data_IF_224078872767
#
_entry.id   IF_224078872767
#
_cell.length_a   1.000
_cell.length_b   1.000
_cell.length_c   1.000
_cell.angle_alpha   90.00
_cell.angle_beta   90.00
_cell.angle_gamma   90.00
#
_symmetry.space_group_name_H-M   'P 1'
#
loop_
_entity.id
_entity.type
_entity.pdbx_description
1 polymer ?
#
# COMPACT_ATOMS: atom_id res chain seq x y z
N UNK A 1 18.62 2.45 5.30
CA UNK A 1 17.13 1.05 5.04
C UNK A 1 18.08 0.05 5.98
N UNK A 2 17.64 -0.20 7.05
CA UNK A 2 18.17 -1.14 7.37
C UNK A 2 17.30 -2.60 6.38
N UNK A 3 17.65 -3.50 5.63
CA UNK A 3 17.38 -4.35 4.56
C UNK A 3 17.30 -5.85 5.67
N UNK A 4 15.62 -5.51 6.03
CA UNK A 4 15.28 -7.38 7.09
C UNK A 4 15.11 -8.31 5.58
N UNK A 5 15.91 -8.69 4.58
CA UNK A 5 15.16 -9.82 3.48
C UNK A 5 14.53 -10.78 4.73
N UNK A 6 13.27 -10.98 4.54
CA UNK A 6 12.34 -11.42 4.63
C UNK A 6 12.50 -12.78 4.31
N UNK A 7 13.29 -13.84 4.67
CA UNK A 7 13.42 -15.23 3.74
C UNK A 7 12.23 -16.11 4.81
N UNK A 8 10.64 -16.46 3.63
CA UNK A 8 9.82 -16.91 4.59
C UNK A 8 8.23 -16.54 3.93
N UNK A 9 8.07 -15.97 3.36
CA UNK A 9 6.98 -15.12 2.74
C UNK A 9 6.73 -16.51 1.44
N UNK A 10 5.81 -17.24 1.74
CA UNK A 10 5.62 -18.46 0.43
C UNK A 10 4.74 -18.04 -0.27
N UNK A 11 4.35 -16.72 -0.30
CA UNK A 11 3.08 -16.10 -1.55
C UNK A 11 4.21 -15.05 -2.09
N UNK A 12 5.33 -15.56 -2.67
CA UNK A 12 5.94 -14.82 -3.86
C UNK A 12 6.46 -15.47 -4.79
N UNK A 13 6.37 -15.15 -6.16
CA UNK A 13 7.11 -15.93 -7.38
C UNK A 13 7.39 -14.78 -8.17
N UNK A 14 8.50 -15.53 -8.83
CA UNK A 14 9.22 -14.75 -10.03
C UNK A 14 8.61 -13.87 -10.55
N UNK A 15 8.59 -12.85 -11.29
CA UNK A 15 7.99 -11.99 -12.36
C UNK A 15 8.63 -11.76 -13.23
N UNK A 16 7.51 -12.13 -14.45
CA UNK A 16 7.73 -12.40 -15.73
C UNK A 16 8.17 -10.86 -16.75
N UNK A 17 6.94 -9.60 -16.12
CA UNK A 17 7.24 -9.10 -16.79
C UNK A 17 7.65 -7.78 -16.17
N UNK A 18 7.98 -6.54 -16.72
CA UNK A 18 8.78 -5.61 -15.20
C UNK A 18 7.13 -5.02 -14.74
N UNK A 19 7.00 -4.47 -13.68
CA UNK A 19 6.09 -3.43 -13.10
C UNK A 19 5.54 -2.67 -14.02
N UNK A 20 4.33 -2.01 -13.79
CA UNK A 20 3.84 -0.74 -14.28
C UNK A 20 3.10 0.23 -13.36
N UNK A 21 2.83 -0.25 -12.17
CA UNK A 21 1.94 0.36 -10.85
C UNK A 21 2.49 0.36 -9.67
N UNK A 22 2.43 0.90 -8.81
CA UNK A 22 3.06 1.40 -7.73
C UNK A 22 1.72 1.27 -6.72
N UNK A 23 1.16 -0.14 -5.99
CA UNK A 23 -0.16 0.26 -4.97
C UNK A 23 0.15 0.29 -3.74
N UNK A 24 -0.50 1.62 -3.21
CA UNK A 24 -0.07 2.45 -1.81
C UNK A 24 -1.07 1.38 -1.29
N UNK A 25 -1.06 1.32 0.22
CA UNK A 25 -1.89 0.15 1.08
C UNK A 25 -1.75 1.08 1.77
N UNK A 26 -3.10 1.24 3.06
CA UNK A 26 -2.59 1.13 4.50
C UNK A 26 -3.02 0.13 5.18
N UNK A 27 -2.65 -0.57 6.30
CA UNK A 27 -2.58 -1.50 7.48
C UNK A 27 -4.22 -1.49 8.08
N UNK A 28 -4.55 -0.48 8.19
CA UNK A 28 -5.56 -0.49 9.59
C UNK A 28 -5.97 -1.01 10.44
N UNK A 29 -4.49 -0.70 10.91
CA UNK A 29 -3.67 -1.11 12.62
C UNK A 29 -2.65 -0.38 12.68
N UNK A 30 -2.22 -0.59 14.00
CA UNK A 30 -1.31 0.14 15.07
C UNK A 30 0.07 -0.69 15.22
N UNK A 31 0.20 -1.69 14.76
CA UNK A 31 1.11 -3.08 15.67
C UNK A 31 2.08 -2.74 15.02
N UNK A 32 2.95 -1.94 14.34
CA UNK A 32 4.41 -1.81 13.84
C UNK A 32 4.26 -3.00 12.84
N UNK A 33 5.68 -2.93 12.84
CA UNK A 33 6.50 -3.97 11.11
C UNK A 33 6.13 -5.32 11.50
N UNK A 34 6.66 -6.12 12.38
CA UNK A 34 6.53 -6.98 13.50
C UNK A 34 5.23 -7.98 12.75
N UNK A 35 4.13 -7.10 13.74
CA UNK A 35 2.64 -7.77 13.83
C UNK A 35 2.37 -7.33 12.49
N UNK A 36 2.40 -6.65 11.67
CA UNK A 36 2.04 -6.40 10.16
C UNK A 36 2.31 -7.25 9.01
N UNK A 37 3.80 -8.07 9.33
CA UNK A 37 4.42 -9.39 8.87
C UNK A 37 3.30 -10.41 9.09
N UNK A 38 3.70 -10.58 10.76
CA UNK A 38 2.42 -11.60 10.87
C UNK A 38 1.38 -12.05 10.61
N UNK A 39 0.37 -10.94 10.17
CA UNK A 39 -0.92 -10.43 9.63
C UNK A 39 -1.01 -10.72 8.30
N UNK A 40 -0.05 -10.22 7.78
CA UNK A 40 -0.22 -11.10 6.18
C UNK A 40 -0.03 -12.15 6.14
N UNK A 41 1.36 -12.64 7.08
CA UNK A 41 1.28 -14.43 6.76
C UNK A 41 0.68 -14.80 7.17
N UNK A 42 -0.53 -14.67 7.90
CA UNK A 42 -1.46 -15.60 8.60
C UNK A 42 -2.96 -15.26 7.91
N UNK A 43 -2.82 -14.52 7.06
CA UNK A 43 -4.07 -13.93 6.10
C UNK A 43 -4.20 -14.59 4.98
N UNK A 44 -4.81 -15.72 4.99
CA UNK A 44 -5.29 -16.89 4.20
C UNK A 44 -6.41 -17.16 3.54
N UNK A 45 -6.41 -17.41 2.39
CA UNK A 45 -7.56 -17.61 1.35
C UNK A 45 -7.55 -18.44 0.17
N UNK A 46 -8.54 -18.65 -0.62
CA UNK A 46 -8.34 -19.65 -1.70
C UNK A 46 -7.44 -18.71 -2.81
N UNK A 47 -7.23 -17.42 -2.96
CA UNK A 47 -5.88 -16.95 -3.78
C UNK A 47 -5.45 -16.52 -3.64
N UNK A 48 -5.17 -16.58 -2.25
CA UNK A 48 -3.53 -16.83 -1.23
C UNK A 48 -3.34 -17.94 -0.14
N UNK A 49 -2.91 -19.10 0.17
CA UNK A 49 -3.05 -20.12 0.99
C UNK A 49 -2.02 -19.82 1.20
N UNK A 50 -1.03 -19.33 1.26
CA UNK A 50 0.49 -19.13 1.65
C UNK A 50 0.27 -17.65 2.50
N UNK A 51 -0.81 -17.36 2.20
CA UNK A 51 -1.01 -15.89 3.05
C UNK A 51 -0.70 -14.49 2.19
N UNK A 52 -0.50 -13.05 2.14
CA UNK A 52 -0.12 -12.43 1.63
C UNK A 52 1.35 -11.94 1.48
N UNK A 53 1.76 -11.06 0.60
CA UNK A 53 2.82 -10.62 0.41
C UNK A 53 2.90 -8.86 0.00
N UNK A 54 3.72 -8.26 0.25
CA UNK A 54 4.30 -6.96 -0.37
C UNK A 54 5.72 -6.41 -0.06
N UNK A 55 5.77 -5.72 -1.14
CA UNK A 55 7.57 -6.00 -1.55
C UNK A 55 8.05 -4.52 -0.08
N UNK A 56 7.44 -3.95 0.33
CA UNK A 56 7.75 -3.27 1.12
C UNK A 56 6.68 -2.64 2.50
N UNK A 57 7.36 -2.47 3.76
CA UNK A 57 6.54 -1.68 4.67
C UNK A 57 6.91 -0.68 5.90
N UNK A 58 6.28 0.29 6.00
CA UNK A 58 6.86 1.46 6.28
C UNK A 58 6.16 2.12 7.75
N UNK A 59 6.80 1.86 9.02
CA UNK A 59 6.33 2.15 10.16
C UNK A 59 5.82 3.92 10.53
N UNK A 60 5.14 4.26 11.70
CA UNK A 60 4.77 5.44 11.63
C UNK A 60 6.27 6.49 11.62
N UNK A 61 6.80 5.84 12.80
CA UNK A 61 8.43 6.51 12.00
C UNK A 61 8.94 6.80 10.72
N UNK A 62 8.61 6.23 9.92
CA UNK A 62 9.52 6.41 8.93
C UNK A 62 10.02 5.15 8.57
N UNK A 63 10.54 4.45 9.40
CA UNK A 63 11.26 2.97 9.63
C UNK A 63 10.52 2.40 8.36
N UNK A 64 11.67 1.81 7.07
CA UNK A 64 11.17 1.19 5.92
C UNK A 64 11.62 -0.02 5.77
N UNK A 65 11.18 -1.23 5.65
CA UNK A 65 11.53 -2.42 5.58
C UNK A 65 11.37 -3.28 4.11
N UNK A 66 12.50 -3.95 3.85
CA UNK A 66 12.03 -4.23 2.40
C UNK A 66 11.78 -5.65 2.69
N UNK A 67 10.92 -6.50 2.39
CA UNK A 67 10.29 -7.56 2.87
C UNK A 67 10.22 -8.56 1.35
N UNK A 68 10.36 -8.20 0.11
CA UNK A 68 10.60 -8.69 -0.83
C UNK A 68 11.55 -8.24 -2.17
N UNK A 69 12.23 -8.66 -2.72
CA UNK A 69 12.52 -8.25 -3.97
C UNK A 69 11.74 -7.74 -5.24
N UNK A 70 12.13 -6.93 -6.09
CA UNK A 70 11.27 -5.95 -7.05
C UNK A 70 10.99 -7.19 -7.93
N UNK A 71 11.75 -8.02 -8.26
CA UNK A 71 11.79 -8.95 -9.23
C UNK A 71 10.80 -10.32 -8.99
N UNK A 72 10.21 -10.01 -7.81
CA UNK A 72 9.16 -10.81 -7.23
C UNK A 72 7.33 -10.24 -7.27
N UNK A 73 6.86 -11.06 -7.82
CA UNK A 73 5.39 -10.76 -7.88
C UNK A 73 4.88 -11.09 -6.28
N UNK A 74 4.11 -10.47 -5.78
CA UNK A 74 3.67 -10.33 -4.35
C UNK A 74 2.47 -9.99 -4.64
N UNK A 75 1.64 -10.83 -3.37
CA UNK A 75 0.35 -11.44 -3.03
C UNK A 75 -0.69 -10.03 -2.64
N UNK A 76 -0.94 -8.93 -3.09
CA UNK A 76 -1.30 -7.70 -2.21
C UNK A 76 -2.59 -7.41 -2.95
N UNK A 77 -3.06 -7.29 -4.65
CA UNK A 77 -3.56 -6.62 -4.92
C UNK A 77 -4.27 -6.63 -5.57
N UNK A 78 -4.55 -8.42 -5.56
CA UNK A 78 -5.60 -9.19 -6.40
C UNK A 78 -5.04 -9.13 -8.06
N UNK A 79 -5.97 -8.92 -9.03
CA UNK A 79 -5.62 -8.73 -10.47
C UNK A 79 -4.38 -8.10 -11.02
N UNK A 80 -4.07 -7.46 -10.41
CA UNK A 80 -3.15 -6.51 -10.54
C UNK A 80 -0.97 -6.62 -9.77
N UNK A 81 -1.30 -7.74 -9.21
CA UNK A 81 -0.59 -8.68 -8.63
C UNK A 81 0.48 -8.51 -9.43
N UNK A 82 0.76 -9.03 -10.44
CA UNK A 82 1.53 -9.31 -11.82
C UNK A 82 2.33 -8.00 -12.27
N UNK A 83 1.59 -6.93 -12.24
CA UNK A 83 2.13 -5.87 -12.55
C UNK A 83 2.49 -4.62 -11.83
N UNK A 84 2.65 -4.84 -10.79
CA UNK A 84 2.45 -4.27 -9.32
C UNK A 84 3.82 -4.31 -8.55
N UNK A 85 4.08 -3.50 -8.14
CA UNK A 85 4.90 -3.23 -6.85
C UNK A 85 4.11 -2.80 -5.50
N UNK A 86 4.01 -3.60 -4.47
CA UNK A 86 3.10 -2.95 -3.18
C UNK A 86 3.73 -2.35 -1.88
N UNK A 87 3.16 -1.45 -1.40
CA UNK A 87 3.56 -1.10 -0.09
C UNK A 87 3.04 -0.56 1.17
N UNK A 88 3.08 -1.87 2.21
CA UNK A 88 2.30 -1.08 3.28
C UNK A 88 2.61 -0.15 4.64
N UNK A 89 2.04 0.52 4.55
CA UNK A 89 2.22 2.01 5.24
C UNK A 89 1.15 1.94 6.65
N UNK A 90 2.21 1.92 7.97
CA UNK A 90 1.12 1.64 8.92
C UNK A 90 0.57 2.91 9.60
N UNK A 91 -0.94 2.69 9.10
CA UNK A 91 -1.28 3.48 9.70
C UNK A 91 -3.03 3.00 9.68
N UNK A 92 -3.66 3.58 10.71
CA UNK A 92 -5.36 3.45 11.20
C UNK A 92 -5.99 3.23 9.38
N UNK A 93 -6.14 4.75 9.02
CA UNK A 93 -6.56 5.29 8.14
C UNK A 93 -7.57 6.14 8.54
N UNK A 94 -8.31 5.40 9.36
CA UNK A 94 -9.25 6.27 9.57
C UNK A 94 -9.63 7.29 10.82
N UNK A 95 -9.81 7.77 11.15
CA UNK A 95 -9.84 9.13 12.62
C UNK A 95 -10.60 8.22 13.55
N UNK A 96 -11.32 7.65 13.47
CA UNK A 96 -12.57 6.31 14.44
C UNK A 96 -12.02 5.20 14.55
N UNK A 97 -12.47 4.52 15.70
CA UNK A 97 -11.88 3.18 16.35
C UNK A 97 -10.62 3.25 16.83
N UNK A 98 -10.23 1.73 17.51
CA UNK A 98 -8.97 1.14 18.76
C UNK A 98 -7.93 2.09 17.88
N UNK A 99 -7.59 1.65 16.96
CA UNK A 99 -6.61 1.89 16.00
C UNK A 99 -5.62 3.16 16.58
N UNK A 100 -6.75 4.73 16.18
CA UNK A 100 -6.34 5.64 16.43
C UNK A 100 -6.34 6.00 17.38
N UNK A 101 -6.92 5.57 18.62
CA UNK A 101 -6.80 5.48 20.04
C UNK A 101 -5.69 5.09 20.43
N UNK A 102 -5.29 4.01 20.23
CA UNK A 102 -3.87 3.57 20.46
C UNK A 102 -2.65 4.15 20.04
N UNK A 103 -2.51 5.13 18.59
CA UNK A 103 -1.50 5.78 18.09
C UNK A 103 -1.36 6.76 18.75
N UNK A 104 -2.81 7.71 19.73
CA UNK A 104 -2.94 8.91 20.44
C UNK A 104 -1.82 8.41 21.93
N UNK A 105 -2.01 7.18 22.28
CA UNK A 105 -1.48 6.97 23.21
C UNK A 105 0.30 6.90 23.10
N UNK A 106 0.29 6.32 21.85
CA UNK A 106 1.80 6.11 21.68
C UNK A 106 2.35 7.26 20.85
N UNK A 107 2.15 8.57 21.45
CA UNK A 107 2.39 10.20 20.90
C UNK A 107 2.45 10.01 19.38
N UNK A 108 1.94 9.21 18.13
CA UNK A 108 1.64 9.49 16.96
C UNK A 108 0.79 10.65 16.07
N UNK A 109 1.58 11.35 15.87
CA UNK A 109 0.98 12.88 15.56
C UNK A 109 0.65 12.39 14.35
N UNK A 110 -0.77 12.35 13.47
CA UNK A 110 -1.41 12.84 12.34
C UNK A 110 -2.49 14.10 12.42
N UNK A 111 -2.75 14.27 11.44
CA UNK A 111 -3.68 15.56 10.79
C UNK A 111 -5.00 14.72 10.55
N UNK A 112 -6.21 15.08 10.70
CA UNK A 112 -7.29 14.53 10.52
C UNK A 112 -8.09 15.12 9.53
N UNK A 113 -8.91 14.98 8.45
CA UNK A 113 -9.29 15.66 7.70
C UNK A 113 -10.28 14.83 6.74
N UNK A 114 -11.40 15.29 5.90
CA UNK A 114 -12.39 14.65 5.85
C UNK A 114 -12.55 14.62 4.43
N UNK A 115 -12.36 13.57 3.82
CA UNK A 115 -12.64 12.61 2.36
C UNK A 115 -13.28 12.13 1.68
N UNK A 116 -13.73 11.63 0.58
CA UNK A 116 -14.77 10.64 0.34
C UNK A 116 -13.76 9.53 -0.62
N UNK A 117 -14.26 8.79 -0.46
CA UNK A 117 -13.72 7.37 -0.86
C UNK A 117 -15.20 6.55 -1.62
N UNK A 118 -15.00 6.58 -2.56
CA UNK A 118 -16.22 5.81 -3.26
C UNK A 118 -17.86 6.63 -3.01
N UNK A 119 -17.69 7.31 -3.12
CA UNK A 119 -18.92 8.02 -2.38
C UNK A 119 -19.33 8.79 -0.81
N UNK A 120 -18.44 7.80 0.00
CA UNK A 120 -18.70 7.57 1.07
C UNK A 120 -17.96 8.48 1.76
N UNK A 121 -18.67 9.77 2.80
CA UNK A 121 -17.49 10.29 3.40
C UNK A 121 -16.77 10.21 4.99
N UNK A 122 -15.64 9.82 4.72
CA UNK A 122 -14.92 9.73 6.19
C UNK A 122 -14.05 10.62 6.48
N UNK A 123 -14.06 10.51 7.78
CA UNK A 123 -12.51 11.26 8.56
C UNK A 123 -10.85 10.20 8.77
N UNK A 124 -10.19 10.82 7.57
CA UNK A 124 -9.14 10.01 7.16
C UNK A 124 -8.08 10.52 8.17
N UNK A 125 -6.92 10.03 8.11
CA UNK A 125 -6.05 10.55 8.88
C UNK A 125 -4.21 10.48 8.29
N UNK A 126 -3.89 11.73 7.73
CA UNK A 126 -2.71 11.67 7.09
C UNK A 126 -1.67 10.48 7.88
N UNK A 127 -1.18 10.43 6.58
CA UNK A 127 0.45 9.92 6.81
C UNK A 127 0.90 10.73 7.75
N UNK A 128 2.20 10.23 8.56
CA UNK A 128 3.15 10.95 9.42
C UNK A 128 4.13 11.95 8.36
N UNK A 129 4.55 13.08 8.69
CA UNK A 129 5.56 13.63 8.00
C UNK A 129 6.50 12.72 7.66
N UNK A 130 7.27 11.71 8.54
CA UNK A 130 8.19 10.78 8.40
C UNK A 130 8.21 9.51 7.33
N UNK A 131 6.29 8.76 7.40
CA UNK A 131 5.44 8.01 6.49
C UNK A 131 5.69 8.63 4.88
N UNK A 132 5.28 10.22 5.11
CA UNK A 132 4.95 10.79 3.81
C UNK A 132 6.80 10.81 3.05
N UNK A 133 7.57 11.07 3.87
CA UNK A 133 9.56 11.49 3.33
C UNK A 133 9.35 9.90 2.86
N UNK A 134 9.20 8.83 3.51
CA UNK A 134 9.24 7.60 3.12
C UNK A 134 8.97 6.72 1.97
N UNK A 135 7.47 7.08 1.72
CA UNK A 135 6.64 6.52 0.81
C UNK A 135 7.06 7.57 -0.64
N UNK A 136 7.59 8.51 -0.47
CA UNK A 136 7.64 9.60 -1.47
C UNK A 136 9.10 9.18 -1.93
N UNK A 137 10.43 9.22 -1.07
CA UNK A 137 11.82 8.28 -1.45
C UNK A 137 11.13 6.96 -2.37
N UNK A 138 10.44 5.55 -1.87
CA UNK A 138 10.48 4.72 -2.37
C UNK A 138 9.86 4.64 -3.16
N UNK A 139 8.60 5.17 -4.26
CA UNK A 139 8.14 5.66 -4.64
C UNK A 139 8.87 6.32 -5.95
N UNK A 140 9.16 7.70 -6.04
CA UNK A 140 10.29 7.70 -6.60
C UNK A 140 11.08 7.03 -7.28
N UNK A 141 12.25 6.25 -6.01
CA UNK A 141 13.45 4.99 -6.53
C UNK A 141 12.47 4.01 -7.78
N UNK A 142 11.40 3.62 -7.05
CA UNK A 142 10.57 2.90 -8.11
C UNK A 142 10.31 3.24 -9.20
N UNK A 143 9.78 4.41 -9.33
CA UNK A 143 9.88 5.35 -10.49
C UNK A 143 10.79 5.07 -11.69
N UNK A 144 12.01 5.70 -10.96
CA UNK A 144 13.53 5.47 -11.74
C UNK A 144 14.21 4.12 -12.56
N UNK A 145 13.89 3.59 -11.25
CA UNK A 145 14.64 1.80 -11.73
C UNK A 145 13.70 1.02 -12.39
N UNK A 146 12.32 1.12 -12.57
CA UNK A 146 11.93 0.20 -13.51
C UNK A 146 10.66 1.05 -14.83
N UNK A 147 11.17 2.68 -15.22
CA UNK A 147 10.49 3.07 -15.81
C UNK A 147 8.86 3.39 -15.67
N UNK A 148 8.46 3.26 -14.15
CA UNK A 148 7.16 3.67 -13.74
C UNK A 148 6.78 4.98 -14.37
N UNK A 149 5.74 5.51 -14.31
CA UNK A 149 5.55 7.37 -14.79
C UNK A 149 4.74 7.42 -13.47
N UNK A 150 5.19 9.07 -12.76
CA UNK A 150 5.25 9.69 -11.46
C UNK A 150 3.82 10.52 -11.60
N UNK A 151 2.95 9.25 -11.78
CA UNK A 151 1.36 10.12 -11.96
C UNK A 151 0.12 9.29 -11.46
N UNK A 152 -0.03 10.21 -10.55
CA UNK A 152 -1.68 9.15 -10.03
C UNK A 152 -2.97 9.22 -10.94
N UNK A 153 -3.71 8.54 -10.85
CA UNK A 153 -5.23 8.72 -11.59
C UNK A 153 -6.16 9.66 -11.20
N UNK A 154 -6.75 10.43 -12.03
CA UNK A 154 -7.12 11.93 -11.91
C UNK A 154 -8.39 11.44 -13.15
N UNK A 155 -9.82 11.93 -12.56
CA UNK A 155 -10.90 12.51 -13.30
C UNK A 155 -11.06 13.42 -14.19
N UNK A 156 -11.63 13.75 -15.49
CA UNK A 156 -11.56 14.57 -16.18
C UNK A 156 -11.67 16.17 -15.79
N UNK A 157 -12.10 16.41 -14.36
CA UNK A 157 -11.72 17.61 -13.88
C UNK A 157 -10.42 18.22 -13.22
N UNK A 158 -9.30 17.04 -13.54
CA UNK A 158 -8.29 16.97 -12.64
C UNK A 158 -8.04 16.98 -11.53
N UNK A 159 -9.09 16.71 -10.89
CA UNK A 159 -9.25 15.59 -9.41
C UNK A 159 -8.44 14.52 -9.03
N UNK A 160 -8.10 14.02 -8.22
CA UNK A 160 -7.95 12.79 -7.47
C UNK A 160 -8.74 11.56 -7.89
N UNK A 161 -8.53 10.82 -8.45
CA UNK A 161 -9.56 9.83 -8.77
C UNK A 161 -9.48 9.06 -7.41
N UNK A 162 -11.13 8.88 -7.06
CA UNK A 162 -11.25 8.69 -5.80
C UNK A 162 -12.55 7.13 -5.83
N UNK A 163 -12.79 7.19 -7.05
CA UNK A 163 -13.13 5.67 -7.81
C UNK A 163 -12.62 4.86 -8.04
N UNK A 164 -13.02 3.00 -7.82
CA UNK A 164 -12.63 2.06 -8.43
C UNK A 164 -12.41 2.37 -9.57
N UNK A 165 -10.74 1.54 -10.41
CA UNK A 165 -11.02 1.97 -11.87
C UNK A 165 -11.84 0.49 -12.45
N UNK A 166 -12.37 0.48 -13.49
CA UNK A 166 -12.89 -0.16 -14.35
C UNK A 166 -11.12 -1.35 -14.70
N UNK A 167 -11.30 -2.62 -15.31
CA UNK A 167 -10.51 -3.78 -15.51
C UNK A 167 -10.10 -3.17 -16.94
N UNK A 168 -10.45 -2.47 -17.61
CA UNK A 168 -9.80 -1.35 -18.84
C UNK A 168 -9.43 -0.42 -18.52
N UNK A 169 -9.62 0.13 -17.53
CA UNK A 169 -8.83 1.24 -16.95
C UNK A 169 -7.65 0.74 -16.02
N UNK A 170 -7.58 -0.37 -15.81
CA UNK A 170 -6.72 -0.71 -14.73
C UNK A 170 -5.70 -0.97 -16.21
N UNK A 171 -6.12 -2.15 -16.95
CA UNK A 171 -5.06 -2.95 -17.98
C UNK A 171 -4.27 -1.87 -18.63
N UNK A 172 -4.89 -0.68 -18.81
CA UNK A 172 -4.43 0.74 -19.65
C UNK A 172 -3.09 1.63 -18.99
N UNK A 173 -3.68 1.72 -17.50
CA UNK A 173 -3.05 2.69 -16.54
C UNK A 173 -0.89 2.15 -16.29
N UNK A 174 -0.43 3.41 -15.95
CA UNK A 174 1.13 2.82 -16.04
C UNK A 174 1.07 4.01 -14.31
N UNK A 175 1.65 3.92 -13.68
CA UNK A 175 2.11 5.01 -12.21
C UNK A 175 1.46 4.33 -10.98
N UNK A 176 1.05 5.56 -10.32
CA UNK A 176 0.43 5.41 -8.55
C UNK A 176 -0.26 5.08 -8.30
N UNK A 177 -0.95 4.09 -7.71
CA UNK A 177 -2.66 3.70 -7.35
C UNK A 177 -2.68 3.66 -5.84
N UNK A 178 -3.74 3.92 -5.52
CA UNK A 178 -4.23 3.62 -4.05
C UNK A 178 -4.80 1.64 -4.32
N UNK A 179 -4.86 0.92 -3.19
CA UNK A 179 -5.80 -0.06 -2.92
C UNK A 179 -6.82 -0.18 -3.26
N UNK A 180 -7.62 0.79 -3.16
CA UNK A 180 -9.32 1.39 -3.33
C UNK A 180 -9.43 1.43 -4.86
N UNK A 181 -8.65 1.92 -5.79
CA UNK A 181 -8.10 2.06 -7.13
C UNK A 181 -8.92 0.14 -8.25
N UNK A 182 -8.18 -1.16 -7.59
CA UNK A 182 -8.22 -2.15 -7.96
C UNK A 182 -9.39 -3.12 -7.19
N UNK A 183 -9.61 -2.72 -6.04
CA UNK A 183 -10.64 -3.74 -5.65
C UNK A 183 -11.35 -2.99 -4.91
N UNK A 184 -12.52 -3.76 -5.09
CA UNK A 184 -13.98 -3.68 -4.88
C UNK A 184 -14.27 -3.37 -3.04
N UNK A 185 -13.87 -4.50 -2.26
CA UNK A 185 -13.88 -4.45 -1.41
C UNK A 185 -13.14 -3.62 0.16
N UNK A 186 -12.17 -2.89 -0.34
CA UNK A 186 -10.96 -2.17 0.18
C UNK A 186 -11.30 -0.73 0.38
N UNK A 187 -11.70 0.20 1.22
CA UNK A 187 -11.50 1.57 1.29
C UNK A 187 -9.99 2.05 1.20
#
# INVERSE_FOLDING_TARGET
>A
MTARTFVGLRSVRPRATPPRLIVLHWTGGTGGLARLFDVLRKTTGPRSPDGLSVHYAIASDGTTEQWAPDDLVCLHAGSVNDASLGVEVCSPGFSTGSAWAREKVLGVVREEYEDRIRGRRARMLSYTPAQTLAVTTLVERWCDAHGIPRRVPLEADGLLMRRQMSARELAAYSGVIGHYHCHETKC
#
